data_IF_760316723599
#
_entry.id   IF_760316723599
#
_cell.length_a   1.000
_cell.length_b   1.000
_cell.length_c   1.000
_cell.angle_alpha   90.00
_cell.angle_beta   90.00
_cell.angle_gamma   90.00
#
_symmetry.space_group_name_H-M   'P 1'
#
loop_
_entity.id
_entity.type
_entity.pdbx_description
1 polymer ?
#
# COMPACT_ATOMS: atom_id res chain seq x y z
N UNK A 1 3.49 -3.73 -16.45
CA UNK A 1 3.18 -3.81 -15.22
C UNK A 1 4.04 -4.99 -14.43
N UNK A 2 4.73 -4.48 -13.62
CA UNK A 2 5.76 -5.35 -12.80
C UNK A 2 4.72 -5.69 -12.11
N UNK A 3 4.84 -7.46 -11.74
CA UNK A 3 4.31 -8.52 -10.99
C UNK A 3 4.83 -8.58 -9.84
N UNK A 4 3.97 -9.44 -8.94
CA UNK A 4 4.51 -10.25 -7.91
C UNK A 4 5.24 -11.09 -8.11
N UNK A 5 6.72 -11.86 -6.95
CA UNK A 5 7.19 -12.90 -7.24
C UNK A 5 6.67 -14.22 -6.90
N UNK A 6 7.18 -15.03 -7.86
CA UNK A 6 6.26 -16.73 -8.34
C UNK A 6 5.51 -17.40 -7.04
N UNK A 7 5.99 -16.59 -5.82
CA UNK A 7 5.91 -18.07 -4.70
C UNK A 7 4.24 -16.17 -3.87
N UNK A 8 4.07 -15.67 -4.68
CA UNK A 8 2.77 -15.11 -4.22
C UNK A 8 1.83 -15.90 -4.95
N UNK A 9 0.67 -15.98 -3.84
CA UNK A 9 -0.85 -16.81 -4.18
C UNK A 9 -1.63 -15.83 -5.18
N UNK A 10 -1.32 -14.54 -5.12
CA UNK A 10 -1.67 -14.28 -6.51
C UNK A 10 -1.37 -14.11 -7.50
N UNK A 11 0.06 -14.73 -7.64
CA UNK A 11 0.89 -14.57 -9.13
C UNK A 11 0.18 -14.68 -10.46
N UNK A 12 -0.36 -15.76 -10.67
CA UNK A 12 -1.16 -16.78 -11.78
C UNK A 12 -2.14 -15.76 -11.84
N UNK A 13 -3.10 -15.43 -11.09
CA UNK A 13 -4.24 -14.49 -11.19
C UNK A 13 -4.15 -13.23 -11.86
N UNK A 14 -2.83 -12.37 -11.08
CA UNK A 14 -2.52 -11.00 -11.67
C UNK A 14 -2.07 -11.45 -12.69
N UNK A 15 -1.15 -12.29 -13.40
CA UNK A 15 -0.17 -12.29 -14.85
C UNK A 15 -1.68 -12.48 -15.73
N UNK A 16 -2.56 -13.37 -15.58
CA UNK A 16 -3.59 -13.69 -16.25
C UNK A 16 -4.25 -12.37 -16.35
N UNK A 17 -4.70 -12.06 -15.45
CA UNK A 17 -5.20 -10.37 -15.68
C UNK A 17 -4.60 -9.55 -16.71
N UNK A 18 -3.23 -9.13 -16.69
CA UNK A 18 -2.83 -8.25 -17.11
C UNK A 18 -2.45 -8.70 -19.18
N UNK A 19 -2.39 -9.85 -18.92
CA UNK A 19 -2.50 -10.68 -20.58
C UNK A 19 -3.41 -10.44 -20.79
N UNK A 20 -4.92 -10.73 -20.02
CA UNK A 20 -6.25 -10.10 -20.39
C UNK A 20 -6.07 -8.76 -20.93
N UNK A 21 -5.80 -8.00 -20.71
CA UNK A 21 -5.86 -6.41 -20.87
C UNK A 21 -4.81 -6.17 -21.75
N UNK A 22 -4.32 -6.82 -22.25
CA UNK A 22 -2.89 -6.60 -23.01
C UNK A 22 -1.85 -5.48 -22.84
N UNK A 23 -1.85 -5.95 -21.59
CA UNK A 23 -0.38 -4.92 -21.02
C UNK A 23 0.55 -6.12 -21.36
N UNK A 24 1.36 -4.97 -21.02
CA UNK A 24 2.90 -5.35 -21.43
C UNK A 24 3.60 -5.70 -19.62
N UNK A 25 3.86 -7.27 -19.38
CA UNK A 25 3.88 -7.87 -17.93
C UNK A 25 5.45 -8.08 -17.60
N UNK A 26 6.23 -8.10 -17.03
CA UNK A 26 7.13 -8.12 -16.73
C UNK A 26 7.43 -9.16 -15.14
N UNK A 27 8.16 -10.29 -15.05
CA UNK A 27 8.30 -11.09 -13.96
C UNK A 27 9.46 -10.59 -13.10
N UNK A 28 8.96 -10.54 -12.17
CA UNK A 28 9.85 -10.03 -10.95
C UNK A 28 10.95 -11.06 -10.59
N UNK A 29 10.85 -12.29 -10.74
CA UNK A 29 11.40 -13.36 -10.36
C UNK A 29 12.76 -13.97 -11.66
N UNK A 30 12.11 -13.48 -12.77
CA UNK A 30 12.68 -13.45 -14.25
C UNK A 30 13.72 -12.60 -14.42
N UNK A 31 14.20 -11.48 -13.86
CA UNK A 31 15.10 -10.54 -14.00
C UNK A 31 15.85 -10.76 -12.48
N UNK A 32 17.12 -10.27 -12.90
CA UNK A 32 18.02 -9.75 -11.48
C UNK A 32 17.76 -8.37 -12.10
N UNK A 33 18.53 -7.53 -10.94
CA UNK A 33 18.21 -6.05 -10.78
C UNK A 33 18.72 -5.52 -11.63
N UNK A 34 19.82 -5.59 -12.33
CA UNK A 34 20.16 -4.62 -13.38
C UNK A 34 19.48 -4.85 -14.51
N UNK A 35 18.32 -5.90 -14.89
CA UNK A 35 18.27 -5.67 -16.04
C UNK A 35 16.41 -5.30 -16.05
N UNK A 36 16.07 -5.59 -14.55
CA UNK A 36 15.23 -4.53 -14.31
C UNK A 36 15.23 -3.32 -14.19
N UNK A 37 16.13 -2.55 -13.89
CA UNK A 37 16.87 -1.37 -13.96
C UNK A 37 16.61 -0.68 -15.18
N UNK A 38 17.44 -1.93 -16.58
CA UNK A 38 17.32 -1.52 -17.86
C UNK A 38 16.40 -1.10 -18.56
N UNK A 39 15.44 -2.56 -18.55
CA UNK A 39 13.73 -2.18 -18.51
C UNK A 39 13.01 -1.16 -18.66
N UNK A 40 13.19 -0.94 -17.25
CA UNK A 40 12.45 0.57 -16.54
C UNK A 40 12.49 1.86 -17.16
N UNK A 41 13.98 2.09 -16.81
CA UNK A 41 14.74 3.11 -18.02
C UNK A 41 14.38 3.20 -19.27
N UNK A 42 14.60 1.87 -19.91
CA UNK A 42 14.21 1.53 -21.19
C UNK A 42 12.71 2.34 -21.95
N UNK A 43 11.72 2.33 -20.75
CA UNK A 43 10.31 2.70 -20.89
C UNK A 43 10.27 3.63 -20.94
N UNK A 44 11.12 4.76 -20.42
CA UNK A 44 11.41 6.73 -20.24
C UNK A 44 10.28 6.93 -19.67
N UNK A 45 9.61 6.65 -18.93
CA UNK A 45 8.25 6.58 -17.87
C UNK A 45 8.60 7.93 -16.75
N UNK A 46 7.68 8.72 -16.42
CA UNK A 46 8.34 9.75 -15.72
C UNK A 46 7.76 9.39 -14.19
N UNK A 47 7.21 8.49 -13.86
CA UNK A 47 6.52 8.28 -12.64
C UNK A 47 6.31 6.51 -12.62
N UNK A 48 6.57 5.43 -11.82
CA UNK A 48 5.85 4.26 -11.69
C UNK A 48 4.80 4.34 -10.29
N UNK A 49 3.76 3.86 -10.70
CA UNK A 49 2.86 3.40 -9.21
C UNK A 49 2.97 2.36 -8.56
N UNK A 50 2.88 2.12 -7.65
CA UNK A 50 2.81 0.99 -6.47
C UNK A 50 1.62 1.10 -6.04
N UNK A 51 1.56 -0.31 -6.20
CA UNK A 51 0.01 -1.17 -4.95
C UNK A 51 0.30 -2.36 -4.72
N UNK A 52 -0.05 -2.16 -3.54
CA UNK A 52 0.05 -3.59 -2.68
C UNK A 52 1.60 -4.34 -2.68
N UNK A 53 2.45 -4.15 -2.69
CA UNK A 53 3.59 -4.29 -3.02
C UNK A 53 4.37 -4.61 -1.76
N UNK A 54 4.58 -5.49 -1.22
CA UNK A 54 5.05 -6.10 -0.61
C UNK A 54 6.41 -6.81 0.02
N UNK A 55 7.19 -6.19 -1.00
CA UNK A 55 9.05 -6.46 -1.08
C UNK A 55 9.44 -4.74 -1.36
N UNK A 56 10.81 -4.61 -1.03
CA UNK A 56 11.46 -3.48 -0.23
C UNK A 56 12.20 -3.62 -1.89
N UNK A 57 11.43 -2.06 -2.56
CA UNK A 57 12.39 -1.61 -3.58
C UNK A 57 13.40 -0.87 -3.39
N UNK A 58 14.43 -1.28 -3.51
CA UNK A 58 16.15 -0.87 -3.76
C UNK A 58 15.48 0.54 -4.37
N UNK A 59 16.86 1.14 -3.79
CA UNK A 59 16.88 2.76 -4.33
C UNK A 59 17.31 3.00 -5.81
N UNK A 60 18.58 2.11 -6.24
CA UNK A 60 18.75 2.35 -7.34
C UNK A 60 17.28 2.48 -8.81
N UNK A 61 16.44 1.44 -8.16
CA UNK A 61 14.95 1.21 -8.98
C UNK A 61 14.04 1.87 -8.70
N UNK A 62 13.84 2.71 -7.78
CA UNK A 62 12.71 3.60 -7.00
C UNK A 62 13.42 4.45 -8.23
N UNK A 63 15.23 5.24 -8.57
CA UNK A 63 16.20 6.06 -9.37
C UNK A 63 15.52 5.71 -10.78
N UNK A 64 15.07 4.97 -11.15
CA UNK A 64 15.14 4.56 -12.65
C UNK A 64 14.09 5.32 -13.14
N UNK A 65 12.86 6.13 -12.83
CA UNK A 65 12.36 7.00 -13.63
C UNK A 65 12.43 7.93 -13.17
N UNK A 66 11.79 9.19 -14.26
CA UNK A 66 12.31 10.61 -13.76
C UNK A 66 11.52 11.06 -12.77
N UNK A 67 10.56 10.95 -11.91
CA UNK A 67 10.03 12.08 -10.83
C UNK A 67 9.65 10.63 -9.42
N UNK A 68 9.99 9.32 -9.90
CA UNK A 68 10.53 8.16 -8.59
C UNK A 68 9.20 7.31 -8.62
N UNK A 69 9.28 6.98 -7.64
CA UNK A 69 7.64 5.69 -7.29
C UNK A 69 6.94 6.38 -6.64
N UNK A 70 5.51 5.72 -7.01
CA UNK A 70 4.30 6.54 -6.05
C UNK A 70 3.57 5.50 -5.55
N UNK A 71 3.08 5.55 -4.39
CA UNK A 71 2.70 4.51 -3.51
C UNK A 71 1.15 5.33 -3.19
N UNK A 72 0.40 4.07 -3.04
CA UNK A 72 -0.82 4.53 -2.59
C UNK A 72 -0.90 3.21 -1.12
N UNK A 73 -0.96 4.17 -0.20
CA UNK A 73 -1.03 3.19 1.42
C UNK A 73 -2.63 3.87 1.85
N UNK A 74 -2.92 2.59 2.26
CA UNK A 74 -4.37 2.76 3.27
C UNK A 74 -4.14 2.73 4.47
N UNK A 75 -3.70 3.95 4.94
CA UNK A 75 -3.62 5.10 6.34
C UNK A 75 -3.36 6.36 5.98
N UNK A 76 -4.29 6.90 7.10
CA UNK A 76 -3.39 8.25 6.84
C UNK A 76 -2.00 8.66 7.46
N UNK A 77 -1.19 8.44 6.16
CA UNK A 77 0.28 8.76 7.05
C UNK A 77 0.67 10.39 7.65
N UNK A 78 1.28 10.12 8.85
CA UNK A 78 2.58 9.15 9.09
C UNK A 78 2.29 8.00 10.03
N UNK A 79 1.13 7.85 10.76
CA UNK A 79 0.09 6.54 11.59
C UNK A 79 0.00 5.47 10.39
N UNK A 80 0.29 4.31 11.28
CA UNK A 80 -0.03 3.21 10.33
C UNK A 80 0.75 3.16 9.09
N UNK A 81 2.20 3.03 8.87
CA UNK A 81 3.36 2.84 8.33
C UNK A 81 3.68 1.58 8.27
N UNK A 82 3.30 0.62 7.17
CA UNK A 82 3.82 -1.12 7.38
C UNK A 82 2.89 -1.74 6.59
N UNK A 83 3.31 -3.26 6.39
CA UNK A 83 2.41 -4.44 5.38
C UNK A 83 0.93 -4.36 6.14
N UNK A 84 0.28 -3.93 7.25
CA UNK A 84 -1.14 -4.01 7.74
C UNK A 84 -1.74 -3.05 8.20
N UNK A 85 -2.40 -2.15 7.80
CA UNK A 85 -2.93 -0.78 8.47
C UNK A 85 -4.30 -1.42 8.65
N UNK A 86 -4.77 -2.11 7.60
CA UNK A 86 -6.40 -2.15 7.72
C UNK A 86 -6.99 -3.10 9.17
N UNK A 87 -6.04 -3.83 10.08
CA UNK A 87 -6.18 -4.82 10.57
C UNK A 87 -6.34 -4.14 11.72
N UNK A 88 -4.67 -3.00 11.70
CA UNK A 88 -3.92 -2.08 13.41
C UNK A 88 -5.26 -0.68 13.35
N UNK A 89 -5.59 -0.76 12.56
CA UNK A 89 -6.95 0.51 12.86
C UNK A 89 -8.14 0.29 13.39
N UNK A 90 -8.69 -1.04 13.42
CA UNK A 90 -9.75 -1.61 13.39
C UNK A 90 -9.50 -2.18 15.17
N UNK A 91 -8.19 -2.79 15.54
CA UNK A 91 -7.90 -3.33 16.55
C UNK A 91 -7.14 -2.37 17.49
N UNK A 92 -6.85 -0.66 17.25
CA UNK A 92 -6.81 0.09 18.13
C UNK A 92 -7.90 0.63 18.60
N UNK A 93 -9.18 0.44 17.94
CA UNK A 93 -10.31 1.19 17.63
C UNK A 93 -10.16 2.43 17.34
N UNK A 94 -9.72 2.64 16.60
CA UNK A 94 -9.86 4.03 15.30
C UNK A 94 -11.38 3.79 14.98
N UNK A 95 -11.65 5.22 15.11
CA UNK A 95 -13.04 5.85 14.10
C UNK A 95 -13.26 6.62 13.02
N UNK A 96 -11.60 6.39 12.87
CA UNK A 96 -10.86 7.30 11.15
C UNK A 96 -9.98 6.57 10.19
N UNK A 97 -9.81 6.40 9.49
CA UNK A 97 -8.53 6.53 8.68
C UNK A 97 -8.56 7.23 7.51
N UNK A 98 -7.72 6.54 6.27
CA UNK A 98 -8.10 7.21 5.13
C UNK A 98 -6.72 6.38 4.17
N UNK A 99 -6.40 7.05 3.02
CA UNK A 99 -5.76 6.56 1.87
C UNK A 99 -4.29 7.83 1.69
N UNK A 100 -3.32 7.39 1.71
CA UNK A 100 -2.79 8.44 1.62
C UNK A 100 -1.56 7.98 0.07
N UNK A 101 -1.75 8.85 -0.51
CA UNK A 101 -0.67 9.12 -2.19
C UNK A 101 0.73 9.89 -1.48
N UNK A 102 1.68 8.56 -2.01
CA UNK A 102 3.29 9.14 -1.09
C UNK A 102 4.43 8.81 -2.01
N UNK A 103 5.27 9.84 -2.42
CA UNK A 103 6.54 9.20 -3.15
C UNK A 103 7.17 8.18 -2.47
N UNK A 104 7.76 7.24 -2.81
CA UNK A 104 8.33 6.20 -2.08
C UNK A 104 9.92 6.56 -1.89
N UNK A 105 10.67 6.03 -1.01
CA UNK A 105 12.11 6.21 -0.11
C UNK A 105 12.25 5.27 -0.19
N UNK A 106 13.89 5.52 0.44
CA UNK A 106 14.44 4.10 0.94
C UNK A 106 14.07 2.71 2.15
N UNK A 107 12.76 3.98 2.81
CA UNK A 107 12.16 3.01 4.54
C UNK A 107 10.88 3.21 3.87
N UNK A 108 9.88 2.49 4.49
CA UNK A 108 8.42 1.76 4.80
C UNK A 108 7.85 3.45 4.83
N UNK A 109 7.18 3.45 4.15
CA UNK A 109 6.14 4.72 3.85
C UNK A 109 6.58 5.89 4.75
N UNK A 110 7.61 6.33 4.38
CA UNK A 110 8.49 7.79 4.81
C UNK A 110 8.28 9.02 4.06
N UNK A 111 8.14 8.49 2.77
CA UNK A 111 8.40 9.55 1.59
C UNK A 111 7.31 10.52 1.68
N UNK A 112 6.97 11.66 0.81
CA UNK A 112 6.65 12.96 1.01
C UNK A 112 5.48 12.51 0.33
N UNK A 113 4.41 12.92 1.12
CA UNK A 113 3.07 12.89 0.80
C UNK A 113 2.35 13.93 -0.02
N UNK A 114 1.81 13.23 -1.66
CA UNK A 114 1.06 13.93 -2.40
C UNK A 114 -0.33 14.27 -2.24
N UNK A 115 -0.84 13.55 -1.58
CA UNK A 115 -2.64 13.27 -1.71
C UNK A 115 -3.01 12.73 -0.18
N UNK A 116 -3.89 13.41 0.50
CA UNK A 116 -4.54 11.98 1.48
C UNK A 116 -6.58 12.16 1.07
N UNK A 117 -6.72 11.39 0.90
CA UNK A 117 -8.24 11.17 1.66
C UNK A 117 -8.95 10.49 2.70
N UNK A 118 -9.51 10.89 3.87
CA UNK A 118 -10.14 10.41 5.12
C UNK A 118 -11.01 9.93 4.71
N UNK A 119 -11.42 8.74 5.46
CA UNK A 119 -12.19 7.76 5.52
C UNK A 119 -12.90 7.42 6.95
N UNK A 120 -14.03 7.48 6.83
CA UNK A 120 -14.41 6.84 8.66
C UNK A 120 -15.02 5.52 8.42
N UNK A 121 -14.65 5.28 9.74
CA UNK A 121 -14.72 3.91 9.76
C UNK A 121 -16.08 3.15 10.68
N UNK A 122 -16.61 2.59 9.88
CA UNK A 122 -17.93 2.16 10.91
C UNK A 122 -17.99 0.99 11.68
N UNK A 123 -19.03 0.87 13.01
CA UNK A 123 -18.47 0.98 14.26
C UNK A 123 -18.52 -0.82 13.91
N UNK A 124 -19.24 -1.28 13.09
CA UNK A 124 -19.20 -2.74 12.12
C UNK A 124 -18.33 -3.05 11.60
N UNK A 125 -17.43 -2.65 10.79
CA UNK A 125 -16.86 -2.23 10.19
C UNK A 125 -15.45 -3.61 10.19
N UNK A 126 -15.21 -4.63 9.52
CA UNK A 126 -14.19 -5.46 9.32
C UNK A 126 -13.36 -5.34 8.19
N UNK A 127 -11.87 -6.08 8.73
CA UNK A 127 -11.07 -5.75 7.92
C UNK A 127 -11.17 -5.96 6.05
N UNK A 128 -11.86 -6.91 5.76
CA UNK A 128 -12.55 -6.77 4.81
C UNK A 128 -13.52 -5.34 3.83
N UNK A 129 -14.29 -5.00 4.73
CA UNK A 129 -15.15 -4.13 4.65
C UNK A 129 -13.96 -3.00 4.14
N UNK A 130 -13.07 -2.62 5.43
CA UNK A 130 -12.31 -1.90 4.86
C UNK A 130 -11.24 -1.94 3.57
N UNK A 131 -10.79 -2.98 4.01
CA UNK A 131 -10.21 -3.12 2.53
C UNK A 131 -11.08 -3.04 1.12
N UNK A 132 -12.23 -3.23 0.68
CA UNK A 132 -12.51 -2.92 -0.42
C UNK A 132 -13.25 -1.39 -0.70
N UNK A 133 -13.41 -0.61 0.42
CA UNK A 133 -13.82 0.71 0.77
C UNK A 133 -12.37 1.51 0.64
N UNK A 134 -11.21 1.20 1.13
CA UNK A 134 -10.11 2.11 0.92
C UNK A 134 -9.98 1.92 -0.57
N UNK A 135 -9.40 0.65 -1.48
CA UNK A 135 -9.36 0.46 -2.55
C UNK A 135 -9.74 1.73 -3.64
N UNK A 136 -11.43 1.83 -3.12
CA UNK A 136 -12.22 2.30 -4.27
C UNK A 136 -11.93 3.74 -3.81
N UNK A 137 -11.64 4.48 -2.29
CA UNK A 137 -10.61 5.66 -2.53
C UNK A 137 -9.43 5.86 -2.67
N UNK A 138 -8.70 4.80 -2.54
CA UNK A 138 -7.03 5.00 -3.10
C UNK A 138 -7.43 5.01 -4.81
N UNK A 139 -8.13 4.04 -5.45
CA UNK A 139 -8.38 4.05 -7.09
C UNK A 139 -8.64 5.56 -7.25
N UNK A 140 -9.89 5.76 -6.49
CA UNK A 140 -10.22 7.66 -6.98
C UNK A 140 -9.26 8.83 -6.86
N UNK A 141 -8.81 8.54 -5.32
CA UNK A 141 -7.64 9.77 -5.15
C UNK A 141 -6.03 9.51 -6.44
N UNK A 142 -5.88 8.45 -6.35
CA UNK A 142 -4.81 7.61 -7.34
C UNK A 142 -4.90 8.61 -8.68
N UNK A 143 -6.36 8.55 -9.53
CA UNK A 143 -6.69 8.88 -10.60
C UNK A 143 -6.57 10.54 -10.59
N UNK A 144 -6.62 11.10 -9.67
CA UNK A 144 -7.20 12.46 -9.44
C UNK A 144 -5.63 13.03 -9.49
N UNK A 145 -4.49 12.47 -8.76
CA UNK A 145 -3.18 12.56 -8.51
C UNK A 145 -2.46 12.29 -10.30
N UNK A 146 -3.16 11.58 -10.78
CA UNK A 146 -2.45 11.39 -12.22
C UNK A 146 -2.93 12.28 -12.95
N UNK A 147 -4.02 12.98 -12.80
CA UNK A 147 -4.88 13.88 -13.91
C UNK A 147 -3.88 15.14 -13.73
N UNK A 148 -3.89 15.39 -12.39
CA UNK A 148 -3.03 16.71 -12.01
C UNK A 148 -1.54 16.65 -12.10
N UNK A 149 -0.91 15.50 -12.07
CA UNK A 149 0.50 15.25 -12.84
C UNK A 149 0.84 15.68 -14.45
N UNK A 150 -0.15 15.33 -14.70
CA UNK A 150 -0.05 15.83 -16.40
C UNK A 150 -0.05 17.50 -16.80
N UNK A 151 -0.65 18.35 -16.03
CA UNK A 151 -0.90 19.58 -16.09
C UNK A 151 0.30 20.29 -14.91
N UNK A 152 1.21 19.64 -13.67
CA UNK A 152 1.87 20.32 -12.95
C UNK A 152 2.80 19.34 -12.37
N UNK A 153 3.98 19.87 -11.84
CA UNK A 153 4.28 18.93 -11.12
C UNK A 153 3.83 18.38 -9.56
N UNK A 154 4.14 16.96 -8.83
CA UNK A 154 3.44 16.90 -7.75
C UNK A 154 3.26 17.77 -6.42
N UNK A 155 2.75 17.80 -5.65
CA UNK A 155 3.59 18.21 -3.69
C UNK A 155 4.42 17.40 -3.40
N UNK A 156 5.09 17.92 -2.58
CA UNK A 156 6.16 16.82 -2.02
C UNK A 156 6.00 17.54 -0.27
N UNK A 157 4.78 17.31 0.31
CA UNK A 157 4.52 17.28 1.53
C UNK A 157 5.47 16.65 2.31
N UNK A 158 6.83 17.14 3.20
CA UNK A 158 6.99 16.48 4.20
C UNK A 158 6.52 15.80 5.61
N UNK A 159 6.92 14.13 5.89
CA UNK A 159 6.29 14.01 6.69
C UNK A 159 6.67 14.17 8.05
N UNK A 160 5.90 14.64 9.21
CA UNK A 160 6.58 15.38 10.33
C UNK A 160 7.40 14.38 11.33
N UNK A 161 8.36 14.07 11.73
CA UNK A 161 9.40 13.22 12.50
C UNK A 161 8.70 12.99 13.39
N UNK A 162 8.23 11.81 14.45
CA UNK A 162 8.24 11.53 15.14
C UNK A 162 7.65 9.57 15.50
N UNK A 163 7.12 9.00 16.76
CA UNK A 163 7.25 7.74 16.58
C UNK A 163 5.60 7.75 16.32
N UNK A 164 5.20 7.24 15.52
CA UNK A 164 3.74 7.37 15.17
C UNK A 164 3.22 5.64 15.37
N UNK A 165 1.88 5.37 15.26
CA UNK A 165 1.44 3.95 15.68
C UNK A 165 2.04 3.19 14.01
N UNK A 166 2.89 1.98 14.63
CA UNK A 166 2.98 1.14 13.18
C UNK A 166 1.80 0.44 12.85
N UNK A 167 1.32 0.30 11.40
CA UNK A 167 1.02 -0.57 10.58
C UNK A 167 1.56 -2.05 10.50
N UNK A 168 2.46 -2.23 11.02
CA UNK A 168 2.89 -3.78 11.02
C UNK A 168 2.52 -4.91 10.89
N UNK A 169 2.41 -5.56 10.36
CA UNK A 169 2.15 -7.17 10.01
C UNK A 169 1.68 -7.94 11.45
N UNK A 170 1.06 -8.83 11.45
CA UNK A 170 0.60 -9.39 12.71
C UNK A 170 1.52 -10.35 12.56
N UNK A 171 2.15 -10.81 13.85
CA UNK A 171 3.20 -12.18 14.09
C UNK A 171 1.88 -13.21 14.55
N UNK A 172 2.62 -14.61 14.26
CA UNK A 172 1.82 -15.69 14.53
C UNK A 172 1.21 -15.80 16.33
N UNK A 173 1.84 -15.09 17.21
CA UNK A 173 1.57 -14.66 18.54
C UNK A 173 0.14 -14.02 18.63
N UNK A 174 0.12 -12.93 17.64
CA UNK A 174 -0.73 -11.89 17.61
C UNK A 174 -1.91 -12.80 17.34
N UNK A 175 -2.09 -13.44 16.26
CA UNK A 175 -3.28 -14.31 16.25
C UNK A 175 -4.53 -15.17 16.83
N UNK A 176 -3.71 -15.42 17.93
CA UNK A 176 -4.40 -15.39 19.06
C UNK A 176 -5.66 -14.61 20.30
N UNK A 177 -7.09 -15.02 20.58
CA UNK A 177 -7.43 -14.20 21.29
C UNK A 177 -6.78 -14.47 22.78
N UNK A 178 -6.92 -13.01 23.50
CA UNK A 178 -5.93 -12.68 24.73
C UNK A 178 -7.24 -12.64 25.53
N UNK A 179 -7.62 -13.49 26.31
CA UNK A 179 -9.04 -13.46 27.11
C UNK A 179 -8.75 -12.92 28.09
N UNK A 180 -7.46 -12.35 28.18
CA UNK A 180 -7.27 -11.07 29.46
C UNK A 180 -7.89 -9.68 29.02
N UNK A 181 -8.23 -9.51 27.75
CA UNK A 181 -8.72 -8.14 26.84
C UNK A 181 -10.65 -7.78 26.98
N UNK A 182 -11.03 -7.10 27.39
CA UNK A 182 -12.23 -6.49 27.15
C UNK A 182 -12.65 -7.20 26.38
N UNK A 183 -14.20 -7.32 26.47
CA UNK A 183 -15.37 -8.01 25.46
C UNK A 183 -15.05 -6.86 24.25
N UNK A 184 -14.95 -5.47 24.73
CA UNK A 184 -15.24 -4.93 23.39
C UNK A 184 -13.70 -4.86 22.68
N UNK A 185 -12.68 -4.97 23.24
CA UNK A 185 -11.27 -5.05 22.54
C UNK A 185 -11.31 -6.76 21.70
N UNK A 186 -12.03 -8.02 22.24
CA UNK A 186 -11.65 -9.04 21.60
C UNK A 186 -12.71 -8.96 20.37
N UNK A 187 -13.96 -8.12 20.83
CA UNK A 187 -14.91 -8.01 19.16
C UNK A 187 -13.92 -7.26 18.20
N UNK A 188 -13.33 -6.25 18.17
CA UNK A 188 -12.72 -5.50 17.47
C UNK A 188 -11.46 -6.41 17.35
N UNK A 189 -10.74 -7.33 17.55
CA UNK A 189 -10.11 -7.86 17.57
C UNK A 189 -10.70 -9.15 16.07
N UNK A 190 -11.45 -9.54 16.46
CA UNK A 190 -11.83 -10.65 15.49
C UNK A 190 -12.70 -9.74 14.08
N UNK A 191 -13.11 -8.78 14.37
CA UNK A 191 -13.34 -8.21 13.17
C UNK A 191 -11.92 -7.32 12.57
N UNK A 192 -11.13 -7.45 13.19
CA UNK A 192 -9.90 -7.23 12.66
C UNK A 192 -9.52 -8.25 11.67
N UNK A 193 -9.51 -9.41 11.78
CA UNK A 193 -9.38 -10.88 11.56
C UNK A 193 -10.09 -11.01 10.34
N UNK A 194 -11.73 -10.83 9.95
CA UNK A 194 -12.07 -11.47 9.51
C UNK A 194 -12.36 -10.52 8.05
N UNK A 195 -12.43 -11.00 6.40
CA UNK A 195 -12.35 -12.31 6.61
C UNK A 195 -11.22 -13.57 6.21
N UNK A 196 -9.96 -12.84 6.63
CA UNK A 196 -8.75 -13.07 5.70
C UNK A 196 -7.66 -14.06 6.51
N UNK A 197 -8.08 -14.15 8.22
CA UNK A 197 -7.32 -14.67 9.00
C UNK A 197 -8.04 -15.37 10.03
#
# INVERSE_FOLDING_TARGET
>A
VLGPKKDHNMYYDFKNFVYSRRLNYVDYDELDEPQLIEKIRALNVDAAVVCSFNYKIPRILLEATKDGFINVHPSMLPKYRGGNPYSRVIMNGETETGVTIHFMDDSFDTGDIIAQKPYHIHSKATMGTIFNELNVVGIELLLQVLRAYEVQPLPRIKQPNGDFISGKGLSEQELFINYNKTAEEIERFVRALNPFI
#
